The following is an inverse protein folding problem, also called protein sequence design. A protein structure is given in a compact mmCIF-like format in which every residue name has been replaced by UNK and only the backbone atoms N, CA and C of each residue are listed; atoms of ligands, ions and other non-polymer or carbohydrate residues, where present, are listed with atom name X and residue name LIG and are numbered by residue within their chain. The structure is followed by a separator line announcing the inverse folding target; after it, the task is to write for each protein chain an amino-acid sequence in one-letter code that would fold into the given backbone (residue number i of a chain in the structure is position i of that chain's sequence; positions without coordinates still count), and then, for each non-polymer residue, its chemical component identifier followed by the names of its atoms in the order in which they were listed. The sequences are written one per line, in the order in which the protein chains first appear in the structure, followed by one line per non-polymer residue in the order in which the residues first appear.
data_IF_087643427145
#
_entry.id   IF_087643427145
#
_cell.length_a   1.000
_cell.length_b   1.000
_cell.length_c   1.000
_cell.angle_alpha   90.00
_cell.angle_beta   90.00
_cell.angle_gamma   90.00
#
_symmetry.space_group_name_H-M   'P 1'
#
loop_
_entity.id
_entity.type
_entity.pdbx_description
1 polymer ?
#
# COMPACT_ATOMS: atom_id res chain seq x y z
N UNK A 1 -10.55 -16.82 12.38
CA UNK A 1 -10.69 -15.24 13.53
C UNK A 1 -9.50 -14.44 11.95
N UNK A 2 -9.59 -13.38 12.41
CA UNK A 2 -8.49 -12.78 11.53
C UNK A 2 -7.85 -12.71 12.36
N UNK A 3 -6.50 -12.86 12.07
CA UNK A 3 -4.79 -12.22 12.26
C UNK A 3 -4.93 -11.14 13.02
N UNK A 4 -4.40 -10.88 14.24
CA UNK A 4 -3.75 -9.80 14.61
C UNK A 4 -3.11 -8.94 13.51
N UNK A 5 -3.72 -7.94 12.95
CA UNK A 5 -3.03 -6.74 12.47
C UNK A 5 -2.52 -5.65 12.85
N UNK A 6 -1.52 -4.62 12.49
CA UNK A 6 -0.92 -3.48 12.86
C UNK A 6 -1.78 -2.28 13.07
N UNK A 7 -2.82 -2.76 12.61
CA UNK A 7 -4.09 -1.49 12.79
C UNK A 7 -4.70 -1.04 14.23
N UNK A 8 -4.07 0.00 14.76
CA UNK A 8 -4.47 0.97 15.94
C UNK A 8 -6.08 1.42 15.62
N UNK A 9 -6.53 2.13 14.41
CA UNK A 9 -7.35 2.54 14.08
C UNK A 9 -7.98 0.96 13.62
N UNK A 10 -9.52 0.61 13.72
CA UNK A 10 -9.71 -0.83 14.20
C UNK A 10 -11.05 -0.89 13.33
N UNK A 11 -11.84 0.63 12.84
CA UNK A 11 -12.82 1.08 12.46
C UNK A 11 -13.47 -0.45 11.34
N UNK A 12 -12.39 -0.57 10.20
CA UNK A 12 -12.76 -0.85 8.56
C UNK A 12 -12.68 -2.27 9.20
N UNK A 13 -12.00 -2.98 10.56
CA UNK A 13 -12.10 -4.28 10.70
C UNK A 13 -13.77 -4.87 11.34
N UNK A 14 -13.89 -3.49 12.48
CA UNK A 14 -15.01 -4.14 13.42
C UNK A 14 -16.42 -4.00 12.22
N UNK A 15 -16.24 -2.58 11.04
CA UNK A 15 -17.36 -2.77 10.54
C UNK A 15 -17.34 -4.03 8.94
N UNK A 16 -16.55 -4.85 8.93
CA UNK A 16 -17.01 -6.03 8.16
C UNK A 16 -17.66 -6.71 8.15
N UNK A 17 -18.37 -7.49 7.24
CA UNK A 17 -19.30 -8.21 7.29
C UNK A 17 -19.30 -9.62 7.70
N UNK A 18 -20.40 -10.27 8.17
CA UNK A 18 -20.03 -11.57 9.44
C UNK A 18 -19.64 -12.92 8.72
N UNK A 19 -18.50 -13.32 9.44
CA UNK A 19 -17.62 -14.22 8.68
C UNK A 19 -18.34 -15.57 8.09
N UNK A 20 -19.24 -15.69 8.60
CA UNK A 20 -19.94 -16.83 8.07
C UNK A 20 -20.51 -16.20 6.13
N UNK A 21 -20.56 -14.87 6.01
CA UNK A 21 -20.52 -14.21 4.51
C UNK A 21 -19.40 -13.62 3.74
N UNK A 22 -18.11 -14.42 4.38
CA UNK A 22 -16.70 -14.39 3.63
C UNK A 22 -17.16 -15.08 2.73
N UNK A 23 -16.28 -14.81 1.48
CA UNK A 23 -15.73 -15.76 0.73
C UNK A 23 -14.70 -16.98 1.00
N UNK A 24 -14.74 -18.12 0.14
CA UNK A 24 -13.50 -18.53 1.02
C UNK A 24 -12.21 -18.33 -0.45
N UNK A 25 -11.23 -17.68 0.14
CA UNK A 25 -9.84 -17.38 -0.15
C UNK A 25 -9.20 -18.75 -0.84
N UNK A 26 -9.27 -19.41 -1.64
CA UNK A 26 -8.34 -20.41 -2.21
C UNK A 26 -6.72 -19.74 -3.05
N UNK A 27 -5.67 -19.75 -1.99
CA UNK A 27 -4.40 -19.45 -2.13
C UNK A 27 -3.92 -20.24 -2.55
N UNK A 28 -3.99 -21.33 -3.32
CA UNK A 28 -3.18 -22.72 -3.83
C UNK A 28 -1.94 -22.21 -4.70
N UNK A 29 -0.82 -22.66 -4.15
CA UNK A 29 0.37 -21.63 -4.77
C UNK A 29 0.82 -20.43 -4.18
N UNK A 30 0.15 -19.84 -3.67
CA UNK A 30 0.52 -18.48 -2.86
C UNK A 30 1.14 -18.97 -1.20
N UNK A 31 2.48 -18.73 -1.25
CA UNK A 31 3.09 -18.92 0.57
C UNK A 31 3.26 -17.41 1.07
N UNK A 32 1.90 -17.06 1.64
CA UNK A 32 1.94 -15.40 2.01
C UNK A 32 2.94 -15.55 3.21
N UNK A 33 3.53 -14.61 3.86
CA UNK A 33 4.05 -14.49 5.83
C UNK A 33 2.64 -14.23 6.18
N UNK A 34 3.00 -14.52 7.48
CA UNK A 34 1.40 -13.76 8.16
C UNK A 34 1.71 -12.59 8.30
N UNK A 35 2.31 -12.04 8.63
CA UNK A 35 2.80 -10.53 8.63
C UNK A 35 3.42 -9.74 6.75
N UNK A 36 2.77 -9.15 5.88
CA UNK A 36 3.43 -8.95 5.13
C UNK A 36 2.53 -7.27 5.20
N UNK A 37 3.50 -6.32 4.56
CA UNK A 37 2.96 -4.67 3.89
C UNK A 37 3.78 -5.07 2.36
N UNK A 38 2.34 -4.70 1.12
CA UNK A 38 2.36 -5.52 -0.26
C UNK A 38 3.02 -3.90 -0.52
N UNK A 39 3.10 -2.39 0.23
CA UNK A 39 3.87 -0.75 0.03
C UNK A 39 5.65 -1.41 0.16
N UNK A 40 6.15 -2.36 1.10
CA UNK A 40 6.95 -2.19 1.10
C UNK A 40 7.98 -3.41 0.48
N UNK A 41 6.99 -4.86 -0.19
CA UNK A 41 7.62 -6.30 -1.18
C UNK A 41 7.26 -5.17 -2.32
N UNK A 42 6.59 -4.27 -2.64
CA UNK A 42 6.43 -3.47 -4.35
C UNK A 42 7.76 -3.09 -4.71
N UNK A 43 7.92 -1.92 -3.79
CA UNK A 43 9.06 -1.28 -3.61
C UNK A 43 10.57 -1.63 -2.81
N UNK A 44 10.66 -1.41 -1.93
CA UNK A 44 11.67 -1.37 -0.50
C UNK A 44 12.48 -2.62 -1.07
N UNK A 45 11.55 -4.03 -0.88
CA UNK A 45 12.20 -5.03 -1.16
C UNK A 45 12.53 -5.12 -2.68
N UNK A 46 12.07 -4.92 -3.76
CA UNK A 46 12.88 -5.02 -5.06
C UNK A 46 14.00 -3.90 -5.47
N UNK A 47 14.44 -2.65 -4.70
CA UNK A 47 15.59 -2.18 -4.40
C UNK A 47 16.27 -3.28 -4.04
N UNK A 48 16.29 -3.85 -2.60
CA UNK A 48 17.22 -4.60 -2.01
C UNK A 48 17.24 -6.32 -2.83
N UNK A 49 16.50 -6.45 -3.56
CA UNK A 49 16.77 -7.64 -4.28
C UNK A 49 17.77 -7.15 -5.64
N UNK A 50 17.89 -6.18 -5.91
CA UNK A 50 18.88 -5.85 -6.87
C UNK A 50 18.32 -5.21 -8.06
N UNK A 51 16.56 -5.00 -8.25
CA UNK A 51 15.96 -3.90 -9.15
C UNK A 51 16.11 -2.64 -8.88
N UNK A 52 16.36 -2.25 -8.48
CA UNK A 52 16.45 -0.91 -7.99
C UNK A 52 16.59 -0.04 -9.75
N UNK A 53 17.38 -0.25 -10.47
CA UNK A 53 17.15 0.27 -11.50
C UNK A 53 16.63 0.33 -12.82
N UNK A 54 15.80 -0.85 -12.47
CA UNK A 54 14.65 -1.29 -13.71
C UNK A 54 13.29 -0.02 -13.51
N UNK A 55 13.18 -0.61 -14.91
CA UNK A 55 11.68 0.70 -14.44
C UNK A 55 10.30 -0.40 -14.03
N UNK A 56 10.05 0.64 -13.15
CA UNK A 56 8.83 0.33 -12.21
C UNK A 56 8.03 0.91 -12.75
N UNK A 57 7.87 1.66 -13.41
CA UNK A 57 6.57 2.35 -13.58
C UNK A 57 6.80 3.63 -14.73
N UNK A 58 5.83 3.14 -15.59
CA UNK A 58 5.52 4.15 -17.29
C UNK A 58 4.48 4.95 -17.27
N UNK A 59 4.37 6.33 -17.12
CA UNK A 59 3.50 7.33 -17.48
C UNK A 59 3.15 8.65 -17.38
N UNK A 60 2.99 9.41 -18.23
CA UNK A 60 3.11 10.68 -18.43
C UNK A 60 4.36 10.89 -19.39
N UNK A 61 4.58 10.21 -20.39
CA UNK A 61 5.88 10.21 -20.98
C UNK A 61 7.16 9.91 -20.44
N UNK A 62 7.02 9.61 -18.86
CA UNK A 62 8.54 9.13 -18.48
C UNK A 62 8.22 7.60 -17.53
N UNK A 63 9.44 7.33 -18.17
CA UNK A 63 9.96 6.01 -17.07
C UNK A 63 9.95 6.14 -15.70
N UNK A 64 9.67 5.47 -14.49
CA UNK A 64 10.72 5.72 -13.44
C UNK A 64 10.97 4.35 -12.65
N UNK A 65 11.95 3.92 -12.29
CA UNK A 65 13.15 2.83 -11.89
C UNK A 65 12.02 2.32 -10.30
N UNK A 66 12.14 1.34 -9.90
CA UNK A 66 12.38 1.02 -8.19
C UNK A 66 12.88 1.86 -7.50
N UNK A 67 13.76 2.34 -7.60
CA UNK A 67 14.81 3.04 -6.81
C UNK A 67 13.83 4.69 -6.49
N UNK A 68 13.75 4.93 -7.75
CA UNK A 68 12.92 6.70 -7.80
C UNK A 68 11.56 5.77 -7.54
N UNK A 69 10.68 5.33 -7.66
CA UNK A 69 9.11 4.93 -7.02
C UNK A 69 9.36 4.88 -5.21
N UNK A 70 10.77 4.43 -4.92
CA UNK A 70 10.36 3.75 -3.66
C UNK A 70 10.99 5.16 -2.59
N UNK A 71 11.91 6.36 -3.23
CA UNK A 71 12.16 7.17 -2.63
C UNK A 71 11.11 8.40 -2.79
N UNK A 72 9.94 8.03 -3.46
CA UNK A 72 8.76 9.50 -3.82
C UNK A 72 7.89 8.58 -3.17
N UNK A 73 7.13 7.18 -2.97
CA UNK A 73 6.98 6.57 -1.99
C UNK A 73 7.17 6.77 -0.55
N UNK A 74 8.24 6.94 0.22
CA UNK A 74 8.73 7.00 1.24
C UNK A 74 8.77 8.64 1.52
N UNK A 75 9.16 9.42 0.52
CA UNK A 75 8.94 10.34 1.11
C UNK A 75 7.23 11.04 1.13
N UNK A 76 6.42 10.60 0.38
CA UNK A 76 5.12 11.17 0.66
C UNK A 76 4.52 9.67 2.29
N UNK A 77 5.39 8.77 2.51
CA UNK A 77 4.74 7.76 3.72
C UNK A 77 5.10 9.26 4.77
N UNK A 78 6.37 10.11 4.85
CA UNK A 78 6.82 10.06 6.24
C UNK A 78 5.97 11.53 5.86
N UNK A 79 5.52 12.40 5.05
CA UNK A 79 4.83 13.27 5.02
C UNK A 79 2.82 12.73 5.86
N UNK A 80 2.98 11.54 5.19
CA UNK A 80 1.40 11.05 6.00
C UNK A 80 1.63 10.81 7.43
N UNK A 81 2.94 10.49 8.31
CA UNK A 81 2.75 10.05 9.24
C UNK A 81 3.30 11.40 10.26
N UNK A 82 4.75 12.26 9.47
CA UNK A 82 5.22 13.08 10.26
C UNK A 82 4.09 14.36 10.33
N UNK A 83 3.77 14.78 9.40
CA UNK A 83 2.94 16.19 9.31
C UNK A 83 1.42 15.97 9.27
N UNK A 84 0.53 14.89 9.17
CA UNK A 84 -0.55 14.30 8.96
C UNK A 84 -1.44 13.08 10.33
N UNK A 85 -0.11 13.02 11.06
CA UNK A 85 -0.22 12.04 12.46
C UNK A 85 -1.40 10.53 11.68
N UNK A 86 -0.87 10.49 10.20
CA UNK A 86 -1.75 9.40 9.78
C UNK A 86 -0.86 8.21 10.86
N UNK A 87 -1.74 6.92 11.33
CA UNK A 87 -1.80 5.85 11.85
C UNK A 87 -1.94 4.30 11.34
N UNK A 88 -1.42 3.97 11.48
CA UNK A 88 -2.21 1.84 11.04
C UNK A 88 -3.94 1.86 11.11
N UNK A 89 -4.22 1.71 9.74
CA UNK A 89 -5.56 1.32 9.86
C UNK A 89 -6.61 3.12 9.78
N UNK A 90 -5.60 4.14 9.87
CA UNK A 90 -6.64 5.27 8.95
C UNK A 90 -6.81 4.94 7.87
N UNK A 91 -8.10 5.59 7.51
CA UNK A 91 -8.52 5.85 6.09
C UNK A 91 -7.68 6.95 5.44
N UNK A 92 -7.06 6.94 4.22
CA UNK A 92 -6.57 7.61 3.50
C UNK A 92 -7.60 7.51 1.86
N UNK A 93 -8.59 8.50 1.56
CA UNK A 93 -8.35 8.91 0.56
C UNK A 93 -7.70 9.46 -0.86
N UNK A 94 -7.66 8.48 -1.77
CA UNK A 94 -7.11 9.08 -3.14
C UNK A 94 -8.17 9.37 -3.82
N UNK A 95 -8.30 10.83 -4.51
CA UNK A 95 -9.10 11.60 -5.37
C UNK A 95 -8.27 11.49 -6.62
N UNK A 96 -7.99 10.78 -7.70
CA UNK A 96 -7.21 11.16 -8.71
C UNK A 96 -7.18 9.70 -9.84
N UNK A 97 -6.94 10.38 -10.99
CA UNK A 97 -7.27 9.28 -12.01
C UNK A 97 -5.67 8.83 -12.51
N UNK A 98 -5.79 7.69 -12.80
CA UNK A 98 -4.42 6.48 -13.31
C UNK A 98 -3.32 7.78 -13.98
N UNK A 99 -2.17 7.73 -13.02
CA UNK A 99 -1.04 8.47 -13.10
C UNK A 99 -0.13 8.10 -12.20
N UNK A 100 1.00 8.34 -12.57
CA UNK A 100 2.23 7.71 -11.21
C UNK A 100 2.12 8.54 -9.79
N UNK A 101 1.78 9.39 -9.87
CA UNK A 101 1.55 9.98 -8.47
C UNK A 101 0.63 9.34 -7.69
N UNK A 102 -0.66 8.96 -8.05
CA UNK A 102 -1.87 8.27 -7.65
C UNK A 102 -0.79 6.99 -7.12
N UNK A 103 0.13 6.29 -7.63
CA UNK A 103 0.81 4.95 -7.52
C UNK A 103 1.50 5.26 -6.53
N UNK A 104 2.23 6.27 -6.34
CA UNK A 104 3.12 6.81 -5.52
C UNK A 104 2.47 7.29 -3.76
N UNK A 105 1.29 7.24 -4.00
CA UNK A 105 0.32 7.56 -2.81
C UNK A 105 0.12 6.61 -1.95
N UNK A 106 -0.86 5.79 -3.48
CA UNK A 106 -1.05 4.39 -2.47
C UNK A 106 0.11 3.42 -2.04
N UNK A 107 1.08 3.67 -2.85
CA UNK A 107 2.30 2.83 -2.05
C UNK A 107 2.49 3.48 -0.85
N UNK A 108 2.53 4.39 -0.46
CA UNK A 108 2.91 5.41 0.49
C UNK A 108 1.61 4.98 1.42
N UNK A 109 0.58 5.17 1.26
CA UNK A 109 -0.53 4.88 1.96
C UNK A 109 -0.45 3.05 2.63
N UNK A 110 0.21 2.57 2.01
CA UNK A 110 0.34 1.21 2.21
C UNK A 110 1.13 0.81 2.85
N UNK A 111 2.61 1.48 2.98
CA UNK A 111 3.43 1.24 3.63
C UNK A 111 3.29 1.88 5.67
N UNK A 112 2.31 3.03 5.56
CA UNK A 112 2.01 3.18 6.87
C UNK A 112 0.70 2.72 7.40
N UNK A 113 0.47 1.51 6.30
CA UNK A 113 -0.65 0.96 6.81
C UNK A 113 -1.86 1.18 7.36
N UNK A 114 -2.20 2.44 6.52
CA UNK A 114 -3.08 2.87 6.11
C UNK A 114 -4.46 2.00 5.28
N UNK A 115 -5.93 1.99 5.78
CA UNK A 115 -6.95 1.81 4.51
C UNK A 115 -7.19 2.99 3.70
N UNK A 116 -6.48 2.10 2.43
CA UNK A 116 -6.85 2.74 1.03
C UNK A 116 -8.18 3.07 0.57
N UNK A 117 -9.00 4.55 0.30
CA UNK A 117 -10.05 4.56 -0.14
C UNK A 117 -9.99 5.35 -1.61
N UNK A 118 -9.51 4.30 -2.73
CA UNK A 118 -9.84 5.13 -4.56
C UNK A 118 -10.76 5.62 -4.69
N UNK A 119 -11.01 6.42 -5.26
CA UNK A 119 -12.30 7.24 -6.08
C UNK A 119 -11.44 8.13 -7.28
N UNK A 120 -12.63 8.20 -8.53
CA UNK A 120 -12.30 8.75 -9.55
C UNK A 120 -13.06 10.34 -9.67
N UNK A 121 -12.12 11.12 -9.90
CA UNK A 121 -12.37 12.39 -10.30
C UNK A 121 -13.59 12.91 -10.75
#
# INVERSE_FOLDING_TARGET
MLNQSAHIDTFARDNLPPIDQWPEFKLEGFDYPEKLNAGFELTDAMVAKGFGDFTALIGNGRRRTYKELTDWSNRIAHVLVDEYGVQPGNRVLIRSGNNPAMVACWLAATKVGAAIVNTMP
#
